data_IF_016188583889
#
_entry.id   IF_016188583889
#
_cell.length_a   1.000
_cell.length_b   1.000
_cell.length_c   1.000
_cell.angle_alpha   90.00
_cell.angle_beta   90.00
_cell.angle_gamma   90.00
#
_symmetry.space_group_name_H-M   'P 1'
#
loop_
_entity.id
_entity.type
_entity.pdbx_description
1 polymer ?
#
# COMPACT_ATOMS: atom_id res chain seq x y z
N UNK A 1 34.80 -29.55 -5.95
CA UNK A 1 34.99 -28.65 -6.11
C UNK A 1 36.14 -27.87 -5.53
N UNK A 2 36.89 -26.81 -6.73
CA UNK A 2 38.20 -26.00 -6.12
C UNK A 2 37.82 -24.81 -5.96
N UNK A 3 38.11 -24.07 -4.84
CA UNK A 3 38.20 -22.77 -4.47
C UNK A 3 37.77 -21.95 -5.49
N UNK A 4 38.51 -22.14 -6.87
CA UNK A 4 38.60 -21.38 -8.35
C UNK A 4 36.88 -21.77 -8.13
N UNK A 5 36.42 -23.40 -8.57
CA UNK A 5 35.02 -23.53 -9.17
C UNK A 5 33.99 -22.70 -8.50
N UNK A 6 34.53 -23.04 -7.15
CA UNK A 6 33.38 -22.12 -5.96
C UNK A 6 33.00 -20.87 -6.61
N UNK A 7 34.55 -20.36 -6.15
CA UNK A 7 34.37 -18.58 -6.20
C UNK A 7 33.70 -18.11 -7.74
N UNK A 8 34.09 -18.77 -8.96
CA UNK A 8 33.53 -18.62 -10.66
C UNK A 8 31.77 -18.77 -10.47
N UNK A 9 31.58 -19.91 -9.57
CA UNK A 9 29.92 -20.16 -9.81
C UNK A 9 29.64 -19.35 -8.45
N UNK A 10 29.61 -19.29 -7.49
CA UNK A 10 29.10 -18.41 -6.03
C UNK A 10 29.18 -17.33 -6.02
N UNK A 11 30.26 -16.37 -6.55
CA UNK A 11 30.43 -15.24 -6.96
C UNK A 11 30.33 -14.52 -7.85
N UNK A 12 31.01 -14.93 -8.91
CA UNK A 12 30.98 -14.27 -10.37
C UNK A 12 30.07 -14.18 -10.92
N UNK A 13 29.36 -15.67 -11.36
CA UNK A 13 27.74 -15.40 -12.22
C UNK A 13 27.18 -14.86 -11.33
N UNK A 14 26.87 -14.58 -9.94
CA UNK A 14 25.74 -14.19 -9.40
C UNK A 14 26.21 -12.64 -9.30
N UNK A 15 27.29 -12.22 -9.41
CA UNK A 15 28.22 -10.76 -9.05
C UNK A 15 26.79 -10.22 -11.03
N UNK A 16 27.11 -10.98 -11.59
CA UNK A 16 27.05 -10.08 -13.20
C UNK A 16 25.36 -10.42 -13.14
N UNK A 17 24.83 -11.76 -13.31
CA UNK A 17 23.16 -11.42 -12.51
C UNK A 17 22.84 -10.49 -11.61
N UNK A 18 23.64 -10.49 -10.77
CA UNK A 18 23.10 -9.01 -9.70
C UNK A 18 22.97 -7.97 -10.45
N UNK A 19 24.06 -6.91 -10.90
CA UNK A 19 24.10 -6.04 -11.76
C UNK A 19 23.19 -5.84 -12.83
N UNK A 20 22.48 -6.87 -13.46
CA UNK A 20 21.73 -6.37 -14.21
C UNK A 20 19.92 -6.37 -13.77
N UNK A 21 20.02 -7.48 -12.44
CA UNK A 21 18.68 -6.93 -11.89
C UNK A 21 18.67 -5.82 -10.97
N UNK A 22 19.33 -5.27 -10.35
CA UNK A 22 19.54 -3.93 -10.08
C UNK A 22 19.44 -2.78 -10.70
N UNK A 23 19.50 -2.98 -11.64
CA UNK A 23 19.43 -1.94 -13.17
C UNK A 23 17.83 -1.98 -13.18
N UNK A 24 17.15 -3.49 -13.25
CA UNK A 24 15.99 -3.80 -13.65
C UNK A 24 15.10 -3.32 -12.91
N UNK A 25 15.47 -3.25 -11.50
CA UNK A 25 14.78 -3.11 -10.28
C UNK A 25 14.83 -1.49 -9.81
N UNK A 26 15.69 -1.17 -10.23
CA UNK A 26 15.79 0.54 -10.17
C UNK A 26 15.33 1.13 -11.03
N UNK A 27 14.81 0.93 -12.28
CA UNK A 27 13.98 1.41 -13.10
C UNK A 27 12.60 0.72 -12.92
N UNK A 28 12.32 -0.02 -12.54
CA UNK A 28 11.06 -0.70 -11.75
C UNK A 28 10.83 0.12 -11.00
N UNK A 29 11.07 0.69 -9.75
CA UNK A 29 11.21 1.46 -8.95
C UNK A 29 10.92 3.18 -8.94
N UNK A 30 11.70 3.78 -10.58
CA UNK A 30 11.39 4.99 -10.78
C UNK A 30 10.12 4.92 -11.86
N UNK A 31 9.62 3.83 -12.57
CA UNK A 31 8.77 3.75 -13.28
C UNK A 31 7.40 3.32 -12.54
N UNK A 32 7.31 2.77 -11.83
CA UNK A 32 6.05 2.47 -10.42
C UNK A 32 5.70 3.82 -9.98
N UNK A 33 7.00 5.03 -9.48
CA UNK A 33 6.39 5.92 -8.62
C UNK A 33 5.96 6.73 -10.01
N UNK A 34 6.49 6.87 -11.04
CA UNK A 34 5.72 7.66 -11.93
C UNK A 34 4.17 7.33 -12.37
N UNK A 35 4.09 6.05 -12.72
CA UNK A 35 2.63 5.93 -12.35
C UNK A 35 1.47 5.60 -11.49
N UNK A 36 2.33 5.96 -10.33
CA UNK A 36 1.28 5.91 -9.05
C UNK A 36 1.09 7.76 -9.36
N UNK A 37 2.00 8.28 -9.47
CA UNK A 37 1.73 9.99 -9.55
C UNK A 37 0.34 10.12 -10.38
N UNK A 38 0.65 9.70 -11.70
CA UNK A 38 0.10 9.68 -12.77
C UNK A 38 -1.61 9.57 -12.44
N UNK A 39 -1.60 8.47 -11.85
CA UNK A 39 -2.67 7.79 -11.41
C UNK A 39 -3.43 8.74 -10.51
N UNK A 40 -2.87 9.67 -9.42
CA UNK A 40 -3.10 10.14 -8.31
C UNK A 40 -3.64 11.57 -8.86
N UNK A 41 -2.92 11.90 -9.88
CA UNK A 41 -3.11 13.06 -10.92
C UNK A 41 -4.59 12.76 -11.07
N UNK A 42 -4.89 11.94 -11.95
CA UNK A 42 -5.90 11.66 -12.83
C UNK A 42 -7.06 11.19 -11.74
N UNK A 43 -6.87 10.98 -10.32
CA UNK A 43 -8.21 10.65 -9.64
C UNK A 43 -8.42 9.22 -9.87
N UNK A 44 -7.73 8.48 -10.24
CA UNK A 44 -7.43 6.81 -10.84
C UNK A 44 -6.85 5.84 -10.13
N UNK A 45 -6.53 6.62 -8.93
CA UNK A 45 -5.85 5.48 -7.98
C UNK A 45 -6.21 5.17 -7.32
N UNK A 46 -6.60 3.68 -6.93
CA UNK A 46 -7.46 2.69 -6.02
C UNK A 46 -6.25 2.56 -4.40
N UNK A 47 -6.76 2.60 -3.53
CA UNK A 47 -6.10 2.37 -2.57
C UNK A 47 -5.61 0.57 -2.54
N UNK A 48 -6.05 0.02 -2.80
CA UNK A 48 -5.68 -1.63 -2.87
C UNK A 48 -4.21 -1.97 -3.71
N UNK A 49 -4.73 -1.50 -4.92
CA UNK A 49 -4.02 -1.37 -6.38
C UNK A 49 -2.46 -0.48 -5.73
N UNK A 50 -2.62 0.63 -5.37
CA UNK A 50 -1.60 1.42 -4.06
C UNK A 50 -0.87 0.56 -3.18
N UNK A 51 -1.23 0.06 -2.28
CA UNK A 51 -1.11 -0.61 -1.22
C UNK A 51 0.03 -2.16 -2.17
N UNK A 52 -0.54 -2.70 -2.85
CA UNK A 52 -0.07 -3.91 -3.22
C UNK A 52 0.94 -3.51 -4.20
N UNK A 53 0.95 -2.69 -4.82
CA UNK A 53 2.12 -2.29 -5.66
C UNK A 53 3.33 -1.79 -4.37
N UNK A 54 3.34 -1.12 -3.72
CA UNK A 54 4.32 -0.69 -2.91
C UNK A 54 4.53 -1.71 -2.04
N UNK A 55 3.85 -2.58 -1.60
CA UNK A 55 4.33 -3.71 -0.88
C UNK A 55 5.04 -4.68 -1.85
N UNK A 56 4.82 -4.62 -2.92
CA UNK A 56 5.71 -5.40 -4.09
C UNK A 56 7.23 -5.03 -4.29
N UNK A 57 7.17 -3.21 -4.49
CA UNK A 57 8.28 -3.06 -4.26
C UNK A 57 8.94 -3.25 -3.58
N UNK A 58 8.58 -3.03 -2.15
CA UNK A 58 9.10 -2.90 -0.86
C UNK A 58 9.94 -4.19 -0.88
N UNK A 59 9.14 -5.92 -1.21
CA UNK A 59 10.02 -6.90 -1.19
C UNK A 59 11.01 -7.28 -1.48
N UNK A 60 10.83 -6.33 -3.11
CA UNK A 60 12.11 -6.66 -4.17
C UNK A 60 13.21 -5.53 -3.27
N UNK A 61 12.90 -4.57 -3.09
CA UNK A 61 13.83 -3.73 -2.50
C UNK A 61 14.62 -4.56 -1.04
N UNK A 62 13.64 -5.37 -0.06
CA UNK A 62 14.49 -5.94 0.61
C UNK A 62 14.74 -7.29 0.34
N UNK A 63 14.69 -7.95 -0.65
CA UNK A 63 15.43 -8.83 -1.53
C UNK A 63 16.89 -8.76 -2.04
N UNK A 64 17.05 -7.65 -2.74
CA UNK A 64 18.15 -6.84 -2.67
C UNK A 64 19.31 -6.75 -2.38
N UNK A 65 18.66 -5.82 -1.26
CA UNK A 65 19.59 -5.63 0.05
C UNK A 65 19.96 -6.87 0.86
N UNK A 66 19.28 -7.69 0.55
CA UNK A 66 19.95 -8.98 1.13
C UNK A 66 20.94 -9.92 0.26
N UNK A 67 20.94 -9.91 -0.81
CA UNK A 67 22.01 -9.94 -2.43
C UNK A 67 23.25 -9.46 -1.81
N UNK A 68 22.67 -7.97 -1.43
CA UNK A 68 24.10 -7.14 -1.05
C UNK A 68 25.08 -7.54 0.04
N UNK A 69 23.82 -8.13 0.87
CA UNK A 69 24.93 -8.72 2.08
C UNK A 69 25.57 -9.92 2.55
N UNK A 70 24.62 -10.81 1.16
CA UNK A 70 26.01 -12.09 1.10
C UNK A 70 26.93 -12.34 -0.60
N UNK A 71 26.63 -10.85 -1.21
CA UNK A 71 28.05 -11.08 -2.11
C UNK A 71 28.71 -10.28 -1.44
N UNK A 72 28.84 -8.98 -0.12
CA UNK A 72 29.72 -8.57 0.05
C UNK A 72 30.40 -9.20 0.90
N UNK A 73 29.45 -10.37 2.08
CA UNK A 73 30.91 -11.05 2.67
C UNK A 73 31.49 -11.96 1.70
N UNK A 74 31.05 -12.83 0.72
CA UNK A 74 31.89 -13.62 -0.10
C UNK A 74 32.89 -12.97 -0.88
N UNK A 75 32.76 -11.51 -1.18
CA UNK A 75 34.09 -10.93 -1.94
C UNK A 75 34.87 -10.42 -1.00
N UNK A 76 34.16 -10.10 0.28
CA UNK A 76 35.31 -9.72 1.25
C UNK A 76 36.10 -11.03 1.98
N UNK A 77 35.27 -12.32 1.73
CA UNK A 77 36.43 -13.61 2.00
C UNK A 77 37.16 -13.88 1.27
N UNK A 78 36.74 -13.74 -0.06
CA UNK A 78 37.65 -14.27 -1.27
C UNK A 78 38.27 -13.29 -1.82
N UNK A 79 38.46 -11.67 -1.60
CA UNK A 79 39.46 -11.14 -2.15
C UNK A 79 40.73 -11.30 -2.19
N UNK A 80 41.12 -11.82 -1.92
CA UNK A 80 42.53 -12.25 -1.87
C UNK A 80 43.01 -13.56 -3.15
N UNK A 81 42.13 -13.98 -3.60
CA UNK A 81 41.72 -15.32 -4.61
C UNK A 81 41.61 -14.54 -5.72
N UNK A 82 40.49 -13.52 -5.81
CA UNK A 82 40.21 -12.83 -7.09
C UNK A 82 41.89 -12.30 -8.02
N UNK A 83 41.05 -12.36 -9.64
CA UNK A 83 41.89 -11.70 -10.12
C UNK A 83 41.63 -10.12 -9.84
N UNK A 84 42.49 -9.41 -11.15
CA UNK A 84 41.94 -7.93 -11.33
C UNK A 84 40.77 -7.72 -12.15
N UNK A 85 40.66 -8.52 -13.01
CA UNK A 85 39.15 -8.58 -13.24
C UNK A 85 37.87 -8.89 -12.81
N UNK A 86 38.27 -9.59 -11.93
CA UNK A 86 36.93 -9.72 -11.18
C UNK A 86 36.79 -9.12 -10.33
N UNK A 87 37.82 -8.31 -9.32
CA UNK A 87 37.66 -6.84 -8.60
C UNK A 87 36.97 -6.05 -9.50
N UNK A 88 37.37 -5.64 -10.43
CA UNK A 88 36.66 -4.68 -11.39
C UNK A 88 35.68 -4.99 -11.60
N UNK A 89 35.05 -6.07 -11.81
CA UNK A 89 33.19 -6.59 -11.95
C UNK A 89 32.37 -6.40 -10.27
N UNK A 90 33.09 -6.92 -9.38
CA UNK A 90 33.05 -6.93 -7.88
C UNK A 90 32.67 -5.03 -7.56
N UNK A 91 33.72 -4.52 -7.88
CA UNK A 91 33.47 -3.11 -7.85
C UNK A 91 32.09 -2.33 -8.31
N UNK A 92 32.11 -3.06 -9.73
CA UNK A 92 30.78 -2.33 -10.24
C UNK A 92 29.54 -2.51 -10.00
N UNK A 93 29.56 -3.89 -9.22
CA UNK A 93 28.31 -4.01 -8.49
C UNK A 93 28.12 -3.31 -7.46
N UNK A 94 29.54 -2.91 -6.75
CA UNK A 94 29.28 -2.26 -5.56
C UNK A 94 28.83 -0.94 -6.09
N UNK A 95 29.24 -0.17 -6.80
CA UNK A 95 28.58 1.03 -7.15
C UNK A 95 27.14 1.30 -8.08
N UNK A 96 26.56 0.60 -8.51
CA UNK A 96 25.43 -0.66 -8.87
C UNK A 96 24.63 -0.07 -7.92
N UNK A 97 25.26 -1.09 -6.70
CA UNK A 97 24.80 -1.46 -5.44
C UNK A 97 24.53 0.18 -4.70
N UNK A 98 25.21 1.40 -4.57
CA UNK A 98 25.06 2.86 -4.11
C UNK A 98 23.82 3.51 -5.00
N UNK A 99 23.81 3.25 -5.96
CA UNK A 99 22.61 3.93 -7.07
C UNK A 99 21.58 2.85 -6.37
N UNK A 100 21.19 1.58 -6.37
CA UNK A 100 20.00 1.11 -6.15
C UNK A 100 19.25 2.21 -4.79
N UNK A 101 20.73 1.68 -3.80
CA UNK A 101 20.06 2.20 -2.36
C UNK A 101 19.85 3.51 -2.26
N UNK A 102 20.21 4.71 -3.16
CA UNK A 102 19.83 5.43 -3.44
C UNK A 102 18.62 5.89 -3.96
N UNK A 103 18.08 5.12 -4.70
CA UNK A 103 16.57 5.05 -5.10
C UNK A 103 15.78 4.78 -4.48
N UNK A 104 16.02 3.35 -3.87
CA UNK A 104 15.02 2.75 -2.72
C UNK A 104 15.05 3.41 -1.18
N UNK A 105 15.64 4.31 -1.20
CA UNK A 105 15.80 5.71 -0.05
C UNK A 105 14.50 6.65 -0.70
N UNK A 106 14.41 7.08 -1.59
CA UNK A 106 13.80 7.94 -1.69
C UNK A 106 12.26 6.80 -2.55
N UNK A 107 12.22 5.97 -3.28
CA UNK A 107 10.83 5.21 -3.27
C UNK A 107 10.59 4.91 -1.97
N UNK A 108 11.13 4.82 -0.78
CA UNK A 108 10.39 4.64 0.45
C UNK A 108 9.68 6.01 1.18
N UNK A 109 10.85 7.19 0.92
CA UNK A 109 9.78 8.38 1.24
C UNK A 109 9.42 8.73 0.63
N UNK A 110 8.43 8.41 -0.71
CA UNK A 110 7.60 8.36 -1.52
C UNK A 110 6.50 7.57 -1.26
N UNK A 111 7.01 6.51 -0.97
CA UNK A 111 5.76 5.59 -0.65
C UNK A 111 5.12 5.98 1.13
N UNK A 112 6.08 6.85 1.83
CA UNK A 112 5.55 6.79 2.86
C UNK A 112 4.10 8.68 2.94
N UNK A 113 4.69 8.81 1.72
CA UNK A 113 3.78 10.30 1.62
C UNK A 113 2.41 9.96 1.07
N UNK A 114 2.39 8.30 0.75
CA UNK A 114 0.99 7.77 0.15
C UNK A 114 0.54 6.85 1.46
N UNK A 115 1.28 6.97 2.64
CA UNK A 115 0.53 6.02 3.83
C UNK A 115 -1.38 6.56 4.50
N UNK A 116 -1.71 7.91 3.97
CA UNK A 116 -2.90 8.06 4.51
C UNK A 116 -3.57 8.46 3.16
N UNK A 117 -3.28 8.25 2.07
CA UNK A 117 -3.79 8.63 0.49
C UNK A 117 -5.40 8.33 0.65
N UNK A 118 -6.35 9.43 0.28
CA UNK A 118 -7.36 9.06 0.20
C UNK A 118 -7.52 9.64 -1.64
N UNK A 119 -8.12 9.10 -2.38
CA UNK A 119 -8.94 10.03 -3.62
C UNK A 119 -9.33 11.51 -3.13
N UNK A 120 -9.62 11.96 -3.97
CA UNK A 120 -9.58 13.60 -3.88
C UNK A 120 -11.32 13.59 -3.73
N UNK A 121 -12.49 12.55 -4.67
CA UNK A 121 -13.79 12.63 -4.20
C UNK A 121 -14.42 12.38 -3.47
N UNK A 122 -13.43 12.00 -2.37
CA UNK A 122 -13.96 10.89 -1.50
C UNK A 122 -14.83 12.10 -0.37
N UNK A 123 -14.85 13.00 -0.11
CA UNK A 123 -15.59 14.10 0.37
C UNK A 123 -17.47 13.69 -0.45
N UNK A 124 -17.47 14.27 -1.74
CA UNK A 124 -18.41 14.14 -2.42
C UNK A 124 -19.09 12.70 -2.43
N UNK A 125 -18.31 11.51 -3.10
CA UNK A 125 -18.93 10.38 -2.44
C UNK A 125 -19.94 10.07 -1.78
N UNK A 126 -19.36 10.47 -0.22
CA UNK A 126 -19.24 10.25 1.04
C UNK A 126 -20.89 11.44 0.94
N UNK A 127 -20.91 12.33 0.76
CA UNK A 127 -21.70 13.09 0.49
C UNK A 127 -22.94 12.92 0.06
N UNK A 128 -22.71 12.62 -1.41
CA UNK A 128 -24.05 11.70 -2.23
C UNK A 128 -24.46 10.12 -1.64
N UNK A 129 -23.87 9.38 -0.75
CA UNK A 129 -23.92 8.09 -0.07
C UNK A 129 -24.91 8.62 0.93
N UNK A 130 -24.59 9.81 2.03
CA UNK A 130 -25.66 10.32 2.67
C UNK A 130 -26.79 10.94 2.11
N UNK A 131 -27.31 11.32 1.24
CA UNK A 131 -28.01 11.81 0.25
C UNK A 131 -29.42 10.47 0.25
N UNK A 132 -28.60 9.66 -0.30
CA UNK A 132 -28.69 8.25 -1.29
C UNK A 132 -29.84 7.73 0.37
N UNK A 133 -29.31 7.39 1.18
CA UNK A 133 -29.73 7.21 2.40
C UNK A 133 -30.92 8.07 3.29
N UNK A 134 -30.64 9.42 3.53
CA UNK A 134 -31.61 10.21 3.63
C UNK A 134 -32.99 9.98 2.96
N UNK A 135 -33.09 9.84 1.47
CA UNK A 135 -33.88 9.56 0.55
C UNK A 135 -34.66 8.24 0.99
N UNK A 136 -34.56 7.37 1.92
CA UNK A 136 -34.48 5.66 2.42
C UNK A 136 -34.41 5.76 3.35
N UNK A 137 -34.84 7.11 4.12
CA UNK A 137 -34.77 7.30 5.81
C UNK A 137 -33.74 6.76 6.80
N UNK A 138 -32.89 6.64 6.12
CA UNK A 138 -31.56 6.18 7.46
C UNK A 138 -30.58 7.26 7.13
N UNK A 139 -29.92 7.23 8.41
CA UNK A 139 -28.66 8.24 9.00
C UNK A 139 -27.65 7.16 9.21
N UNK A 140 -26.27 8.09 8.99
CA UNK A 140 -25.40 6.80 9.28
C UNK A 140 -24.57 6.73 10.04
N UNK A 141 -24.36 5.80 10.89
CA UNK A 141 -23.98 5.00 11.59
C UNK A 141 -22.53 4.25 12.26
N UNK A 142 -21.92 5.26 11.86
CA UNK A 142 -20.20 4.66 11.69
C UNK A 142 -18.99 5.30 11.11
N UNK A 143 -18.16 4.52 10.22
CA UNK A 143 -17.35 5.37 9.74
C UNK A 143 -17.26 4.73 8.05
N UNK A 144 -17.20 5.70 7.06
CA UNK A 144 -17.33 5.14 5.37
C UNK A 144 -16.25 4.00 5.43
N UNK A 145 -16.16 2.86 4.92
CA UNK A 145 -15.12 2.07 4.24
C UNK A 145 -15.22 2.17 3.10
N UNK A 146 -14.03 1.42 2.24
CA UNK A 146 -14.22 1.58 0.62
C UNK A 146 -12.65 1.85 0.07
N UNK A 147 -12.12 1.35 -1.09
CA UNK A 147 -10.90 2.04 -1.51
C UNK A 147 -11.42 3.65 -2.06
N UNK A 148 -12.37 3.55 -2.28
CA UNK A 148 -13.38 5.29 -2.89
C UNK A 148 -13.00 5.27 -4.59
N UNK A 149 -12.62 4.36 -5.09
CA UNK A 149 -12.47 4.41 -6.80
C UNK A 149 -13.42 3.41 -6.99
N UNK A 150 -14.00 1.86 -6.85
CA UNK A 150 -14.31 1.20 -7.31
C UNK A 150 -15.82 0.54 -6.22
N UNK A 151 -15.45 1.12 -4.78
CA UNK A 151 -16.84 1.10 -3.94
C UNK A 151 -16.54 1.59 -2.27
N UNK A 152 -17.43 1.88 -2.34
CA UNK A 152 -17.75 2.69 -1.08
C UNK A 152 -19.05 2.21 0.05
N UNK A 153 -19.19 1.99 1.44
CA UNK A 153 -19.83 1.47 2.27
C UNK A 153 -20.15 2.27 3.54
N UNK A 154 -21.15 2.03 4.44
CA UNK A 154 -21.40 2.56 5.11
C UNK A 154 -21.81 1.75 5.94
N UNK A 155 -22.37 1.50 7.34
CA UNK A 155 -23.31 1.19 8.22
C UNK A 155 -24.17 2.82 8.11
N UNK A 156 -25.37 2.02 8.41
CA UNK A 156 -26.63 3.38 8.25
C UNK A 156 -27.74 2.58 9.39
N UNK A 157 -28.66 3.01 9.69
CA UNK A 157 -29.46 3.13 10.92
C UNK A 157 -30.94 3.86 10.37
N UNK A 158 -32.51 3.34 10.86
CA UNK A 158 -33.33 4.21 10.17
C UNK A 158 -33.28 5.36 11.08
N UNK A 159 -33.33 6.76 10.71
CA UNK A 159 -33.48 7.87 11.58
C UNK A 159 -34.43 7.66 12.77
N UNK A 160 -35.25 6.87 12.98
CA UNK A 160 -36.23 6.56 13.92
C UNK A 160 -35.79 5.68 15.57
N UNK A 161 -34.36 5.37 14.99
CA UNK A 161 -34.10 4.36 15.92
C UNK A 161 -32.58 5.14 16.41
N UNK A 162 -32.06 4.55 17.74
CA UNK A 162 -30.86 5.08 18.33
C UNK A 162 -29.60 4.16 18.14
N UNK A 163 -28.60 5.30 17.99
CA UNK A 163 -27.51 4.87 17.63
C UNK A 163 -27.17 3.84 18.59
N UNK A 164 -25.94 2.59 17.65
CA UNK A 164 -25.42 1.81 19.28
C UNK A 164 -24.68 2.73 19.94
N UNK A 165 -23.76 3.15 19.24
CA UNK A 165 -23.08 4.42 19.64
C UNK A 165 -23.55 5.43 21.18
N UNK A 166 -22.72 5.57 21.53
CA UNK A 166 -22.64 6.86 23.03
C UNK A 166 -23.58 7.78 22.66
N UNK A 167 -25.33 8.01 23.30
CA UNK A 167 -25.84 8.99 23.17
C UNK A 167 -24.96 10.28 23.67
N UNK A 168 -24.88 10.90 21.80
CA UNK A 168 -24.30 12.17 22.02
C UNK A 168 -25.18 13.18 22.41
N UNK A 169 -26.63 12.92 22.49
CA UNK A 169 -27.96 14.09 23.41
C UNK A 169 -28.91 13.57 23.86
N UNK A 170 -29.96 13.82 24.33
CA UNK A 170 -30.95 13.97 25.47
C UNK A 170 -31.85 12.94 24.33
N UNK A 171 -31.93 13.24 23.19
CA UNK A 171 -33.11 12.44 22.38
C UNK A 171 -32.31 11.23 21.77
N UNK A 172 -31.15 11.44 21.51
CA UNK A 172 -30.70 10.24 21.27
C UNK A 172 -30.66 9.02 22.68
N UNK A 173 -30.32 9.55 23.92
CA UNK A 173 -30.02 8.59 25.36
C UNK A 173 -31.74 8.40 25.26
N UNK A 174 -32.63 8.79 25.18
CA UNK A 174 -33.87 8.59 24.96
C UNK A 174 -34.55 7.79 24.39
N UNK A 175 -33.84 7.56 23.10
CA UNK A 175 -34.90 6.57 21.94
C UNK A 175 -33.51 5.59 22.70
N UNK A 176 -32.36 5.31 23.16
CA UNK A 176 -31.47 4.36 22.90
C UNK A 176 -32.32 3.44 24.47
N UNK A 177 -32.70 4.16 25.10
CA UNK A 177 -33.39 3.57 26.70
C UNK A 177 -34.80 2.97 25.84
N UNK A 178 -35.67 3.57 25.29
CA UNK A 178 -36.98 2.97 24.58
C UNK A 178 -37.03 1.91 24.01
N UNK A 179 -35.48 1.71 23.10
CA UNK A 179 -35.46 0.25 22.63
C UNK A 179 -34.68 -0.67 23.26
N UNK A 180 -34.45 -0.96 24.73
CA UNK A 180 -33.68 -1.82 25.13
C UNK A 180 -34.60 -3.31 25.12
N UNK A 181 -34.04 -3.78 25.19
CA UNK A 181 -34.28 -5.48 25.25
C UNK A 181 -33.53 -6.27 26.56
N UNK A 182 -34.19 -6.18 27.57
CA UNK A 182 -33.68 -7.13 28.67
C UNK A 182 -32.52 -6.12 29.27
N UNK A 183 -32.53 -4.80 29.56
CA UNK A 183 -31.36 -4.19 30.09
C UNK A 183 -30.62 -3.66 29.08
N UNK A 184 -30.26 -4.41 27.29
CA UNK A 184 -29.35 -4.68 26.38
C UNK A 184 -29.49 -3.27 25.35
N UNK A 185 -28.81 -2.28 25.15
CA UNK A 185 -28.94 -1.75 23.53
C UNK A 185 -28.94 -2.69 22.52
N UNK A 186 -29.66 -1.93 21.76
CA UNK A 186 -30.20 -2.72 20.66
C UNK A 186 -29.12 -1.94 19.47
N UNK A 187 -28.65 -2.93 18.38
CA UNK A 187 -28.65 -2.43 17.24
C UNK A 187 -28.91 -2.87 16.04
N UNK A 188 -29.18 -1.38 15.18
CA UNK A 188 -30.32 -1.30 14.00
C UNK A 188 -29.00 -0.95 13.32
N UNK A 189 -27.94 -0.95 13.35
CA UNK A 189 -27.03 -0.76 11.77
C UNK A 189 -27.20 -1.89 11.03
N UNK A 190 -27.43 -1.30 9.44
CA UNK A 190 -27.51 -2.14 8.58
C UNK A 190 -26.17 -1.97 7.75
N UNK A 191 -25.61 -3.12 6.85
CA UNK A 191 -24.62 -2.42 5.78
C UNK A 191 -24.75 -1.93 4.87
N UNK A 192 -24.80 -0.57 4.33
CA UNK A 192 -25.01 -0.37 2.67
C UNK A 192 -23.76 -0.17 1.90
N UNK A 193 -23.99 -0.86 1.13
CA UNK A 193 -22.45 -0.91 -0.26
C UNK A 193 -22.90 -0.12 -1.50
N UNK A 194 -21.82 0.78 -2.06
CA UNK A 194 -22.16 1.05 -3.99
C UNK A 194 -20.84 0.68 -4.43
N UNK A 195 -21.48 0.47 -5.68
CA UNK A 195 -20.24 0.48 -6.69
C UNK A 195 -19.49 2.04 -7.21
N UNK A 196 -18.47 2.03 -7.57
CA UNK A 196 -17.97 3.61 -7.69
C UNK A 196 -17.88 3.02 -9.23
N UNK A 197 -17.99 4.06 -10.40
CA UNK A 197 -17.63 4.09 -11.72
C UNK A 197 -17.47 5.75 -12.18
N UNK A 198 -16.35 5.50 -13.10
CA UNK A 198 -15.80 6.95 -13.47
C UNK A 198 -15.98 8.19 -12.24
N UNK A 199 -15.80 7.69 -11.21
CA UNK A 199 -15.96 8.58 -10.10
C UNK A 199 -17.07 8.85 -9.47
N UNK A 200 -18.20 8.33 -9.80
CA UNK A 200 -19.82 8.36 -9.15
C UNK A 200 -20.56 7.32 -8.93
N UNK A 201 -21.17 7.60 -7.97
CA UNK A 201 -21.89 6.12 -7.28
C UNK A 201 -22.77 5.75 -8.83
N UNK A 202 -22.95 4.27 -9.03
CA UNK A 202 -23.86 3.41 -9.36
C UNK A 202 -25.06 3.40 -8.45
N UNK A 203 -26.49 3.97 -9.01
CA UNK A 203 -27.52 3.92 -8.25
C UNK A 203 -28.80 2.97 -9.01
#
# INVERSE_FOLDING_TARGET
MSTKEFIDIALMQRVLMEIAKLDQVTATLRKTKRIIQDLALHDSLAIPTLRTTLDNCELEIGYQENQYRVLRNLYETYERELNQTEKIRCQEYLEKNKEFFREATIFREFANSYKGYLPRNVPQLKEKVRNLLAEKGFVVDGYFEGDYVTWIGVYARPEDKPTYLDPTNEKEAYLQNKHRVDGFKQDFAEWFEWEIKDNEIIV
#
